data_IF_500633683102
#
_entry.id   IF_500633683102
#
_cell.length_a   1.000
_cell.length_b   1.000
_cell.length_c   1.000
_cell.angle_alpha   90.00
_cell.angle_beta   90.00
_cell.angle_gamma   90.00
#
_symmetry.space_group_name_H-M   'P 1'
#
loop_
_entity.id
_entity.type
_entity.pdbx_description
1 polymer ?
#
# COMPACT_ATOMS: atom_id res chain seq x y z
N UNK A 1 -12.18 8.45 9.05
CA UNK A 1 -12.74 9.27 9.19
C UNK A 1 -13.62 9.31 10.65
N UNK A 2 -13.73 8.67 11.29
CA UNK A 2 -14.66 9.29 12.42
C UNK A 2 -14.38 9.38 13.33
N UNK A 3 -12.84 9.19 13.96
CA UNK A 3 -11.95 9.52 14.46
C UNK A 3 -11.34 11.38 14.32
N UNK A 4 -11.02 11.00 13.22
CA UNK A 4 -11.38 12.95 13.09
C UNK A 4 -12.23 13.33 13.15
N UNK A 5 -13.19 13.26 12.71
CA UNK A 5 -15.12 13.50 13.27
C UNK A 5 -15.13 13.76 14.87
N UNK A 6 -14.69 12.64 15.61
CA UNK A 6 -15.08 12.96 17.03
C UNK A 6 -13.64 14.08 17.76
N UNK A 7 -13.06 14.04 17.43
CA UNK A 7 -11.63 14.99 17.98
C UNK A 7 -11.29 16.56 16.69
N UNK A 8 -12.55 16.90 16.28
CA UNK A 8 -12.20 17.82 15.03
C UNK A 8 -12.38 19.31 16.21
N UNK A 9 -12.84 19.56 17.00
CA UNK A 9 -12.67 20.67 17.93
C UNK A 9 -11.68 20.43 18.96
N UNK A 10 -10.87 19.70 19.17
CA UNK A 10 -9.97 19.55 20.43
C UNK A 10 -8.58 19.79 20.11
N UNK A 11 -8.42 20.84 20.31
CA UNK A 11 -7.29 21.81 20.24
C UNK A 11 -5.74 21.30 20.46
N UNK A 12 -4.48 20.97 19.58
CA UNK A 12 -3.55 20.56 20.00
C UNK A 12 -2.36 21.55 19.45
N UNK A 13 -0.75 21.55 19.99
CA UNK A 13 0.09 21.98 19.53
C UNK A 13 0.63 20.82 18.04
N UNK A 14 0.08 21.90 17.18
CA UNK A 14 1.07 21.71 15.62
C UNK A 14 2.59 21.71 15.35
N UNK A 15 3.66 20.86 15.34
CA UNK A 15 5.12 20.63 14.91
C UNK A 15 5.45 20.85 13.34
N UNK A 16 6.34 21.67 13.53
CA UNK A 16 7.21 21.94 12.14
C UNK A 16 8.88 21.74 12.60
N UNK A 17 9.57 21.25 11.85
CA UNK A 17 10.79 20.56 12.44
C UNK A 17 11.04 20.47 13.74
N UNK A 18 10.12 19.48 13.98
CA UNK A 18 10.33 18.70 15.22
C UNK A 18 9.96 20.32 16.37
N UNK A 19 9.76 21.21 16.14
CA UNK A 19 9.22 21.74 17.20
C UNK A 19 8.05 23.02 17.39
N UNK A 20 7.20 23.16 18.24
CA UNK A 20 6.21 23.91 18.61
C UNK A 20 5.76 24.47 17.60
N UNK A 21 4.88 25.08 16.75
CA UNK A 21 4.56 25.91 15.98
C UNK A 21 3.27 26.67 16.17
N UNK A 22 2.44 26.37 15.34
CA UNK A 22 0.94 26.84 16.17
C UNK A 22 0.04 25.46 16.34
N UNK A 23 -1.38 26.12 17.51
CA UNK A 23 -1.67 25.16 17.94
C UNK A 23 -3.04 24.79 15.93
N UNK A 24 -3.70 23.52 16.06
CA UNK A 24 -4.17 22.70 15.31
C UNK A 24 -5.53 22.21 15.89
N UNK A 25 -5.99 21.15 15.72
CA UNK A 25 -7.13 20.04 16.36
C UNK A 25 -6.59 18.56 15.89
N UNK A 26 -6.84 17.54 17.17
CA UNK A 26 -6.50 16.26 17.00
C UNK A 26 -6.70 15.96 15.32
N UNK A 27 -8.63 15.96 15.64
CA UNK A 27 -8.89 16.14 14.12
C UNK A 27 -8.58 15.92 13.19
N UNK A 28 -7.94 17.31 12.71
CA UNK A 28 -7.07 17.93 11.66
C UNK A 28 -5.99 17.28 11.35
N UNK A 29 -5.04 16.85 12.23
CA UNK A 29 -3.85 15.95 12.29
C UNK A 29 -4.62 14.39 11.80
N UNK A 30 -5.29 13.78 12.29
CA UNK A 30 -5.88 12.69 11.74
C UNK A 30 -6.53 12.45 9.90
N UNK A 31 -6.61 14.14 10.08
CA UNK A 31 -6.95 14.09 7.99
C UNK A 31 -6.04 14.09 7.91
N UNK A 32 -4.71 14.34 8.03
CA UNK A 32 -3.71 14.27 7.00
C UNK A 32 -3.41 12.65 6.92
N UNK A 33 -3.28 11.63 7.96
CA UNK A 33 -3.36 10.79 7.49
C UNK A 33 -4.51 9.94 6.61
N UNK A 34 -5.47 10.60 6.41
CA UNK A 34 -6.62 9.99 6.24
C UNK A 34 -6.52 9.92 4.67
N UNK A 35 -5.94 11.22 3.83
CA UNK A 35 -6.01 12.43 2.80
C UNK A 35 -4.21 11.27 2.21
N UNK A 36 -3.39 10.57 2.92
CA UNK A 36 -2.42 9.78 2.09
C UNK A 36 -3.05 8.78 1.73
N UNK A 37 -4.12 8.01 2.54
CA UNK A 37 -4.59 6.81 2.04
C UNK A 37 -5.18 7.21 1.06
N UNK A 38 -6.32 8.37 1.15
CA UNK A 38 -7.20 8.39 -0.31
C UNK A 38 -6.24 8.68 -1.46
N UNK A 39 -5.20 9.20 -1.20
CA UNK A 39 -4.33 8.95 -2.47
C UNK A 39 -3.76 7.82 -3.29
N UNK A 40 -3.74 6.87 -1.80
CA UNK A 40 -3.43 5.40 -2.65
C UNK A 40 -4.41 4.60 -2.86
N UNK A 41 -5.24 5.38 -2.30
CA UNK A 41 -6.71 4.40 -3.05
C UNK A 41 -7.18 4.81 -4.63
N UNK A 42 -7.22 6.10 -4.90
CA UNK A 42 -6.94 6.91 -6.28
C UNK A 42 -5.84 6.16 -6.82
N UNK A 43 -4.33 5.66 -6.65
CA UNK A 43 -4.06 5.06 -7.49
C UNK A 43 -3.94 3.42 -7.57
N UNK A 44 -4.28 2.68 -6.45
CA UNK A 44 -5.13 1.67 -6.91
C UNK A 44 -5.94 1.23 -8.02
N UNK A 45 -7.12 2.15 -7.92
CA UNK A 45 -8.49 2.43 -8.58
C UNK A 45 -7.65 2.60 -10.04
N UNK A 46 -6.78 3.45 -10.21
CA UNK A 46 -6.25 4.05 -11.48
C UNK A 46 -5.48 2.95 -11.94
N UNK A 47 -4.51 1.83 -11.21
CA UNK A 47 -4.04 0.38 -11.59
C UNK A 47 -5.19 -0.44 -12.22
N UNK A 48 -6.11 -0.39 -11.54
CA UNK A 48 -6.94 -1.52 -11.57
C UNK A 48 -7.86 -1.53 -13.10
N UNK A 49 -8.15 0.03 -13.36
CA UNK A 49 -8.54 0.77 -14.48
C UNK A 49 -7.82 0.11 -15.74
N UNK A 50 -6.31 0.50 -15.82
CA UNK A 50 -5.61 0.45 -16.95
C UNK A 50 -5.22 -1.30 -16.76
N UNK A 51 -5.30 -2.40 -15.82
CA UNK A 51 -5.46 -3.19 -16.00
C UNK A 51 -6.04 -4.18 -17.10
N UNK A 52 -4.61 -4.79 -18.02
CA UNK A 52 -5.22 -5.63 -19.35
C UNK A 52 -4.68 -7.34 -19.06
N UNK A 53 -5.32 -7.61 -19.67
CA UNK A 53 -5.27 -9.29 -20.10
C UNK A 53 -4.16 -9.93 -21.03
N UNK A 54 -3.22 -10.30 -21.06
CA UNK A 54 -2.74 -11.55 -22.10
C UNK A 54 -3.41 -12.05 -22.97
N UNK A 55 -4.27 -12.55 -22.80
CA UNK A 55 -5.15 -13.41 -23.33
C UNK A 55 -4.11 -15.05 -23.83
N UNK A 56 -4.36 -15.29 -24.46
CA UNK A 56 -3.93 -16.32 -25.77
C UNK A 56 -2.87 -15.35 -26.80
N UNK A 57 -1.86 -15.48 -26.85
CA UNK A 57 -1.05 -14.49 -27.28
C UNK A 57 0.26 -15.85 -28.35
N UNK A 58 0.28 -16.64 -27.90
CA UNK A 58 0.85 -18.02 -28.35
C UNK A 58 2.23 -17.79 -27.46
N UNK A 59 3.71 -18.54 -28.27
CA UNK A 59 4.67 -18.64 -27.78
C UNK A 59 5.79 -17.31 -27.80
N UNK A 60 5.59 -16.45 -28.94
CA UNK A 60 6.16 -15.51 -28.76
C UNK A 60 5.67 -14.03 -28.99
N UNK A 61 3.99 -13.94 -28.44
CA UNK A 61 3.22 -12.93 -28.95
C UNK A 61 2.34 -12.67 -30.23
N UNK A 62 3.12 -13.41 -31.19
CA UNK A 62 3.02 -13.21 -32.22
C UNK A 62 1.06 -13.99 -32.60
N UNK A 63 1.21 -14.84 -32.08
CA UNK A 63 -0.37 -15.76 -32.65
C UNK A 63 -0.45 -16.19 -33.62
N UNK A 64 1.02 -17.00 -34.37
CA UNK A 64 0.88 -17.47 -35.43
C UNK A 64 0.39 -18.84 -35.72
N UNK A 65 0.32 -19.69 -35.11
CA UNK A 65 -0.25 -20.68 -34.61
C UNK A 65 -1.86 -20.47 -34.54
N UNK A 66 -2.54 -19.77 -33.71
CA UNK A 66 -3.82 -19.44 -34.27
C UNK A 66 -4.25 -18.74 -35.56
N UNK A 67 -3.13 -18.26 -36.40
CA UNK A 67 -3.81 -17.93 -37.70
C UNK A 67 -3.68 -19.15 -38.44
N UNK A 68 -2.92 -19.84 -38.11
CA UNK A 68 -2.59 -21.22 -39.13
C UNK A 68 -4.13 -21.99 -38.62
N UNK A 69 -4.47 -21.87 -37.13
CA UNK A 69 -5.98 -22.83 -37.08
C UNK A 69 -7.01 -22.16 -37.65
N UNK A 70 -7.16 -20.66 -37.78
CA UNK A 70 -7.91 -20.10 -38.10
C UNK A 70 -7.81 -19.91 -39.39
N UNK A 71 -6.91 -20.47 -40.55
CA UNK A 71 -6.81 -20.39 -41.65
C UNK A 71 -6.56 -18.57 -42.03
N UNK A 72 -6.13 -18.36 -41.61
CA UNK A 72 -5.82 -16.24 -41.72
C UNK A 72 -6.65 -15.45 -41.25
N UNK A 73 -8.02 -16.45 -40.51
CA UNK A 73 -9.06 -15.08 -40.04
C UNK A 73 -8.43 -14.51 -38.96
N UNK A 74 -8.08 -13.67 -38.86
CA UNK A 74 -7.54 -12.43 -37.59
C UNK A 74 -8.91 -12.18 -36.73
N UNK A 75 -9.91 -11.98 -37.56
CA UNK A 75 -11.35 -11.57 -36.92
C UNK A 75 -11.45 -12.64 -35.41
N UNK A 76 -11.48 -14.02 -35.92
CA UNK A 76 -12.10 -15.21 -35.07
C UNK A 76 -10.98 -15.06 -34.02
N UNK A 77 -9.69 -15.01 -34.12
CA UNK A 77 -8.55 -14.57 -32.93
C UNK A 77 -8.60 -13.43 -32.35
N UNK A 78 -9.21 -12.39 -33.01
CA UNK A 78 -9.77 -11.41 -32.12
C UNK A 78 -10.92 -11.82 -30.64
N UNK A 79 -11.97 -12.31 -31.65
CA UNK A 79 -13.17 -12.84 -30.73
C UNK A 79 -13.27 -13.73 -29.81
N UNK A 80 -11.89 -15.00 -30.09
CA UNK A 80 -11.32 -15.38 -28.69
C UNK A 80 -10.84 -14.82 -27.47
N UNK A 81 -9.86 -13.87 -28.01
CA UNK A 81 -9.22 -12.73 -27.05
C UNK A 81 -9.96 -11.80 -26.24
N UNK A 82 -11.21 -11.52 -27.20
CA UNK A 82 -12.33 -10.42 -26.21
C UNK A 82 -13.29 -11.82 -25.65
N UNK A 83 -13.88 -12.83 -25.94
CA UNK A 83 -14.38 -13.96 -25.02
C UNK A 83 -13.48 -13.84 -23.90
N UNK A 84 -12.30 -14.63 -23.72
CA UNK A 84 -11.70 -14.29 -22.87
C UNK A 84 -11.78 -13.26 -21.76
N UNK A 85 -11.60 -12.22 -22.14
CA UNK A 85 -11.60 -11.02 -21.64
C UNK A 85 -12.25 -11.48 -20.90
N UNK A 86 -13.79 -11.30 -21.31
CA UNK A 86 -15.56 -11.42 -20.87
C UNK A 86 -15.36 -12.43 -20.27
N UNK A 87 -14.93 -13.35 -20.05
CA UNK A 87 -15.03 -14.88 -18.94
C UNK A 87 -14.68 -14.46 -18.06
N UNK A 88 -13.21 -13.59 -18.18
CA UNK A 88 -12.04 -13.30 -16.57
C UNK A 88 -12.68 -11.92 -15.90
N UNK A 89 -13.83 -11.29 -16.16
CA UNK A 89 -14.23 -10.24 -15.77
C UNK A 89 -13.77 -9.17 -16.45
N UNK A 90 -12.98 -8.99 -17.50
CA UNK A 90 -12.44 -7.99 -18.11
C UNK A 90 -13.44 -7.20 -18.86
N UNK A 91 -13.15 -5.89 -19.78
CA UNK A 91 -14.04 -5.54 -20.51
C UNK A 91 -13.19 -5.95 -22.24
N UNK A 92 -14.03 -6.73 -23.03
CA UNK A 92 -13.74 -7.46 -24.34
C UNK A 92 -12.32 -6.21 -25.03
N UNK A 93 -11.97 -5.46 -25.23
CA UNK A 93 -10.93 -4.46 -25.09
C UNK A 93 -9.93 -4.39 -24.62
N UNK A 94 -9.82 -5.06 -22.78
CA UNK A 94 -8.91 -4.69 -21.95
C UNK A 94 -8.32 -5.77 -22.29
N UNK A 95 -7.66 -6.12 -23.91
CA UNK A 95 -6.49 -7.34 -24.05
C UNK A 95 -5.49 -6.25 -24.57
N UNK A 96 -3.82 -6.69 -23.99
CA UNK A 96 -2.98 -6.54 -24.23
C UNK A 96 -2.57 -6.33 -25.78
N UNK A 97 -2.30 -5.53 -26.91
CA UNK A 97 -2.34 -5.55 -28.13
C UNK A 97 -0.95 -5.69 -28.44
N UNK A 98 -0.07 -5.93 -27.57
CA UNK A 98 1.65 -6.90 -28.11
C UNK A 98 2.47 -6.92 -26.94
N UNK A 99 2.56 -8.34 -26.99
CA UNK A 99 3.79 -8.89 -25.88
C UNK A 99 4.65 -9.86 -26.55
N UNK A 100 5.92 -10.46 -25.66
CA UNK A 100 6.32 -11.65 -26.17
C UNK A 100 5.19 -12.41 -25.88
N UNK A 101 6.52 -13.93 -24.98
CA UNK A 101 5.73 -15.04 -24.27
C UNK A 101 5.04 -14.67 -23.29
N UNK A 102 5.37 -13.52 -22.30
CA UNK A 102 4.93 -13.38 -21.08
C UNK A 102 4.24 -11.37 -21.30
N UNK A 103 3.35 -10.73 -20.46
CA UNK A 103 3.22 -9.58 -20.16
C UNK A 103 4.57 -9.00 -20.13
N UNK A 104 4.42 -7.24 -20.61
CA UNK A 104 5.77 -7.07 -19.71
C UNK A 104 5.65 -6.51 -18.14
N UNK A 105 6.57 -7.28 -17.42
CA UNK A 105 7.44 -7.07 -15.98
C UNK A 105 7.03 -5.69 -15.16
N UNK A 106 6.40 -4.93 -16.25
CA UNK A 106 6.63 -3.57 -15.87
C UNK A 106 5.21 -3.40 -15.05
N UNK A 107 4.24 -4.29 -15.45
CA UNK A 107 3.01 -4.08 -14.67
C UNK A 107 3.22 -4.94 -13.64
N UNK A 108 4.03 -5.68 -13.03
CA UNK A 108 4.50 -6.72 -11.96
C UNK A 108 5.15 -5.04 -10.78
N UNK A 109 5.98 -4.60 -11.58
CA UNK A 109 6.44 -3.15 -10.96
C UNK A 109 5.57 -2.06 -10.97
N UNK A 110 4.53 -1.42 -11.43
CA UNK A 110 3.24 -0.57 -11.40
C UNK A 110 2.67 -1.35 -10.09
N UNK A 111 2.20 -2.35 -10.11
CA UNK A 111 1.31 -3.31 -9.22
C UNK A 111 2.36 -2.79 -7.11
N UNK A 112 3.18 -3.41 -7.60
CA UNK A 112 4.08 -3.16 -6.07
C UNK A 112 4.47 -1.94 -5.62
N UNK A 113 4.88 -0.93 -6.49
CA UNK A 113 4.90 0.75 -6.65
C UNK A 113 3.59 0.86 -6.02
N UNK A 114 2.32 0.67 -6.10
CA UNK A 114 1.14 1.07 -5.35
C UNK A 114 1.04 0.17 -4.35
N UNK A 115 0.93 -0.40 -3.91
CA UNK A 115 1.29 -1.18 -2.59
C UNK A 115 2.05 -0.58 -2.26
N UNK A 116 3.43 -0.40 -2.01
CA UNK A 116 4.72 0.54 -1.33
C UNK A 116 3.83 1.96 -0.85
N UNK A 117 3.08 2.52 -2.08
CA UNK A 117 2.14 4.04 -1.35
C UNK A 117 1.86 3.52 -0.26
N UNK A 118 0.94 2.33 -0.45
CA UNK A 118 0.49 2.18 0.75
C UNK A 118 1.09 1.70 2.34
N UNK A 119 2.17 1.44 2.18
CA UNK A 119 3.13 1.32 3.16
C UNK A 119 3.78 2.70 3.40
N UNK A 120 3.71 3.35 2.91
CA UNK A 120 4.33 4.98 2.78
C UNK A 120 3.55 5.76 3.80
N UNK A 121 2.34 5.58 3.50
CA UNK A 121 1.17 6.26 4.33
C UNK A 121 0.94 5.49 5.56
N UNK A 122 0.54 4.50 5.86
CA UNK A 122 1.06 3.68 7.19
C UNK A 122 1.98 3.80 7.90
N UNK A 123 3.46 3.87 7.32
CA UNK A 123 4.79 4.20 7.86
C UNK A 123 4.50 5.78 8.73
N UNK A 124 3.78 6.74 7.83
CA UNK A 124 4.10 8.19 8.18
C UNK A 124 2.83 8.01 9.43
N UNK A 125 1.84 7.94 9.46
CA UNK A 125 0.72 7.30 10.18
C UNK A 125 1.44 6.96 11.48
N UNK A 126 2.18 5.53 11.77
CA UNK A 126 2.85 4.90 12.60
C UNK A 126 3.68 5.73 13.75
N UNK A 127 4.26 6.35 12.61
CA UNK A 127 5.82 7.04 13.23
C UNK A 127 5.02 8.50 13.79
N UNK A 128 4.07 8.93 13.89
CA UNK A 128 3.41 10.13 14.15
C UNK A 128 2.77 9.43 15.10
N UNK A 129 2.51 8.29 15.71
CA UNK A 129 1.68 8.04 16.40
C UNK A 129 2.75 8.14 18.01
N UNK A 130 3.77 7.22 17.48
CA UNK A 130 5.03 6.54 18.02
C UNK A 130 6.03 8.36 18.93
N UNK A 131 5.70 8.96 17.81
CA UNK A 131 6.12 10.09 18.41
C UNK A 131 5.35 11.15 19.43
N UNK A 132 3.52 10.90 18.91
CA UNK A 132 2.82 11.48 20.36
C UNK A 132 2.73 10.66 21.32
N UNK A 133 3.39 9.19 21.77
CA UNK A 133 3.10 8.02 22.28
C UNK A 133 4.18 8.87 23.06
N UNK A 134 5.26 9.03 22.69
CA UNK A 134 6.45 9.96 23.79
C UNK A 134 6.00 10.54 24.39
N UNK A 135 5.28 11.79 23.28
CA UNK A 135 4.95 12.66 24.29
C UNK A 135 4.04 12.83 25.23
N UNK A 136 2.82 11.40 25.33
CA UNK A 136 1.88 11.07 26.04
C UNK A 136 0.97 11.63 26.07
N UNK A 137 0.70 11.96 24.33
CA UNK A 137 -0.57 12.65 24.02
C UNK A 137 -1.47 12.26 23.21
N UNK A 138 -0.82 10.14 23.08
CA UNK A 138 -1.63 9.46 22.47
C UNK A 138 -1.21 8.40 22.29
N UNK A 139 -1.69 7.50 22.02
CA UNK A 139 -1.35 5.71 22.48
C UNK A 139 -1.82 4.69 21.49
N UNK A 140 -1.41 3.68 20.70
CA UNK A 140 -2.44 3.01 20.22
C UNK A 140 -2.80 1.95 21.47
N UNK A 141 -3.75 0.90 20.50
CA UNK A 141 -4.54 0.46 22.07
C UNK A 141 -3.39 -0.69 22.80
N UNK A 142 -4.06 -0.56 23.69
CA UNK A 142 -3.60 -2.03 24.76
C UNK A 142 -4.28 -2.36 25.53
N UNK A 143 -3.95 -4.10 25.00
CA UNK A 143 -5.13 -5.05 25.66
C UNK A 143 -5.17 -4.77 27.25
N UNK A 144 -5.73 -5.51 28.03
CA UNK A 144 -5.96 -5.80 29.59
C UNK A 144 -5.15 -7.14 29.66
N UNK A 145 -4.64 -7.78 28.63
CA UNK A 145 -3.68 -8.69 28.48
C UNK A 145 -2.52 -9.18 28.37
N UNK A 146 -2.39 -7.57 27.75
CA UNK A 146 -1.08 -7.69 27.05
C UNK A 146 -0.05 -7.23 28.07
N UNK A 147 1.17 -7.36 27.94
CA UNK A 147 2.46 -7.51 28.78
C UNK A 147 3.06 -6.25 28.18
N UNK A 148 3.38 -5.36 28.45
CA UNK A 148 4.60 -3.88 27.90
C UNK A 148 5.72 -4.15 28.02
N UNK A 149 5.87 -5.00 28.89
CA UNK A 149 7.80 -5.26 29.24
C UNK A 149 7.41 -5.88 30.27
N UNK A 150 8.72 -7.19 30.63
CA UNK A 150 8.81 -8.01 31.25
C UNK A 150 9.56 -7.34 32.32
N UNK A 151 10.14 -6.35 32.89
CA UNK A 151 10.90 -5.12 33.28
C UNK A 151 10.72 -4.05 33.69
N UNK A 152 9.60 -3.87 32.95
CA UNK A 152 8.55 -2.48 33.52
C UNK A 152 7.10 -2.48 32.93
N UNK A 153 6.38 -3.15 34.13
CA UNK A 153 4.74 -3.34 34.02
C UNK A 153 4.05 -1.85 33.48
N UNK A 154 4.67 -1.07 33.90
CA UNK A 154 3.87 0.38 33.38
C UNK A 154 4.46 0.83 32.19
N UNK A 155 5.25 0.03 31.28
CA UNK A 155 5.92 0.46 30.05
C UNK A 155 5.39 0.05 29.22
N UNK A 156 4.42 1.20 28.14
CA UNK A 156 3.40 0.67 26.87
C UNK A 156 4.17 1.11 25.60
N UNK A 157 4.63 0.22 25.31
CA UNK A 157 5.37 0.38 23.69
C UNK A 157 4.61 0.34 22.30
N UNK A 158 4.66 0.90 21.74
CA UNK A 158 4.04 1.35 20.53
C UNK A 158 4.14 -0.05 19.39
N UNK A 159 4.11 -1.12 19.80
CA UNK A 159 4.64 -2.32 19.28
C UNK A 159 3.86 -2.44 17.71
N UNK A 160 2.73 -2.13 17.50
CA UNK A 160 2.07 -2.35 16.41
C UNK A 160 2.37 -1.35 15.54
N UNK A 161 2.49 -0.23 16.19
CA UNK A 161 2.99 1.05 15.17
C UNK A 161 4.77 0.63 14.63
N UNK A 162 5.53 0.04 15.23
CA UNK A 162 6.88 -0.34 15.13
C UNK A 162 6.34 -1.47 13.95
N UNK A 163 5.66 -2.44 14.16
CA UNK A 163 5.81 -3.34 13.38
C UNK A 163 5.11 -3.29 12.04
N UNK A 164 4.45 -1.87 12.27
CA UNK A 164 3.75 -1.15 10.95
C UNK A 164 4.90 -0.62 10.23
N UNK A 165 5.42 0.16 10.87
CA UNK A 165 7.21 0.68 10.26
C UNK A 165 8.04 -0.32 9.65
N UNK A 166 8.06 -1.33 10.38
CA UNK A 166 8.61 -2.78 10.11
C UNK A 166 8.96 -3.22 8.70
N UNK A 167 7.52 -3.79 8.74
CA UNK A 167 6.65 -3.95 7.41
C UNK A 167 6.33 -3.19 5.88
N UNK A 168 6.25 -1.67 6.62
CA UNK A 168 6.11 -0.56 5.46
C UNK A 168 7.97 -0.79 4.84
N UNK A 169 8.75 -0.87 5.84
CA UNK A 169 10.28 -0.59 5.00
C UNK A 169 10.60 -1.99 4.03
N UNK A 170 10.24 -3.44 4.35
CA UNK A 170 10.43 -4.54 3.67
C UNK A 170 9.55 -4.36 2.20
N UNK A 171 8.26 -3.44 2.42
CA UNK A 171 7.28 -3.70 1.32
C UNK A 171 7.78 -2.42 0.24
N UNK A 172 8.26 -0.92 0.95
CA UNK A 172 9.07 -0.15 -0.24
C UNK A 172 10.14 -0.80 -0.53
N UNK A 173 11.00 -1.89 -0.12
CA UNK A 173 12.87 -2.09 -0.93
C UNK A 173 12.40 -3.33 -1.99
N UNK A 174 11.02 -4.29 -1.13
CA UNK A 174 10.82 -5.02 -2.41
C UNK A 174 10.31 -4.36 -3.53
N UNK A 175 9.53 -3.46 -3.97
CA UNK A 175 9.60 -2.72 -5.61
C UNK A 175 10.78 -2.93 -5.82
N UNK A 176 12.48 -3.00 -5.37
CA UNK A 176 13.10 -3.39 -6.56
C UNK A 176 13.38 -4.51 -7.05
N UNK A 177 12.61 -5.92 -6.84
CA UNK A 177 12.38 -7.15 -7.78
C UNK A 177 11.88 -6.73 -9.18
N UNK A 178 10.83 -6.51 -9.29
CA UNK A 178 9.81 -6.19 -10.46
C UNK A 178 10.99 -5.37 -11.32
N UNK A 179 11.44 -4.35 -10.30
CA UNK A 179 11.77 -3.09 -10.92
C UNK A 179 13.18 -3.31 -11.98
N UNK A 180 13.92 -4.24 -11.09
CA UNK A 180 15.11 -5.10 -11.91
C UNK A 180 15.06 -6.41 -12.78
N UNK A 181 13.77 -6.90 -12.60
CA UNK A 181 13.08 -7.89 -13.38
C UNK A 181 12.78 -7.46 -14.88
N UNK A 182 12.18 -6.34 -14.83
CA UNK A 182 11.83 -5.63 -15.75
C UNK A 182 12.84 -4.81 -16.60
N UNK A 183 13.81 -4.36 -16.26
CA UNK A 183 14.86 -3.74 -17.12
C UNK A 183 16.04 -4.46 -17.75
N UNK A 184 15.95 -6.36 -16.91
CA UNK A 184 16.94 -7.57 -17.44
C UNK A 184 16.19 -8.23 -18.66
N UNK A 185 14.80 -8.40 -18.59
CA UNK A 185 14.01 -8.79 -19.60
C UNK A 185 14.85 -8.57 -21.06
N UNK A 186 15.09 -9.52 -21.82
CA UNK A 186 15.33 -9.18 -23.08
C UNK A 186 14.54 -10.39 -24.35
N UNK A 187 14.49 -10.23 -25.32
CA UNK A 187 13.40 -10.18 -26.23
C UNK A 187 12.15 -10.74 -25.93
N UNK A 188 11.52 -12.25 -26.17
CA UNK A 188 10.71 -12.33 -26.57
C UNK A 188 10.16 -13.04 -24.95
N UNK A 189 11.23 -13.68 -24.14
CA UNK A 189 11.41 -14.53 -22.50
C UNK A 189 12.89 -14.41 -22.51
N UNK A 190 12.71 -14.17 -20.93
CA UNK A 190 13.85 -15.23 -20.21
C UNK A 190 13.01 -15.50 -18.96
N UNK A 191 13.75 -16.54 -18.30
CA UNK A 191 13.49 -17.12 -17.61
C UNK A 191 13.48 -16.53 -15.90
N UNK A 192 14.84 -15.55 -15.83
CA UNK A 192 15.15 -15.30 -14.63
C UNK A 192 14.06 -14.71 -13.99
N UNK A 193 13.00 -13.95 -14.33
CA UNK A 193 12.36 -13.34 -13.20
C UNK A 193 11.18 -14.31 -12.55
N UNK A 194 11.15 -15.60 -13.07
CA UNK A 194 10.08 -16.31 -12.81
C UNK A 194 10.38 -16.94 -10.86
N UNK A 195 11.19 -17.08 -10.35
CA UNK A 195 11.19 -17.07 -9.48
C UNK A 195 11.33 -16.06 -8.37
N UNK A 196 12.09 -15.12 -8.95
CA UNK A 196 11.65 -13.69 -8.23
C UNK A 196 10.51 -13.04 -7.74
N UNK A 197 9.82 -13.09 -9.09
CA UNK A 197 8.28 -12.60 -8.93
C UNK A 197 7.45 -13.47 -8.16
N UNK A 198 7.75 -14.74 -8.26
CA UNK A 198 6.99 -15.98 -7.27
C UNK A 198 6.92 -15.30 -5.89
N UNK A 199 8.20 -15.15 -5.46
CA UNK A 199 8.60 -14.26 -3.88
C UNK A 199 8.07 -13.09 -3.76
N UNK A 200 8.22 -12.14 -4.48
CA UNK A 200 8.29 -10.66 -4.77
C UNK A 200 6.52 -10.24 -4.55
N UNK A 201 6.23 -10.64 -5.36
CA UNK A 201 4.73 -10.67 -5.67
C UNK A 201 4.05 -10.80 -4.65
N UNK A 202 3.75 -12.13 -3.84
CA UNK A 202 3.60 -12.86 -3.20
C UNK A 202 3.73 -12.05 -1.82
N UNK A 203 5.05 -11.70 -1.35
CA UNK A 203 5.10 -11.40 0.12
C UNK A 203 4.83 -10.03 0.14
N UNK A 204 4.73 -8.80 -1.37
CA UNK A 204 4.22 -7.48 -1.04
C UNK A 204 2.60 -7.54 -0.88
N UNK A 205 1.63 -8.83 -1.26
CA UNK A 205 0.50 -8.23 -1.12
C UNK A 205 0.67 -8.97 0.46
N UNK A 206 0.94 -9.59 0.69
CA UNK A 206 0.98 -10.64 2.33
C UNK A 206 1.73 -9.69 3.15
N UNK A 207 2.32 -8.77 2.68
CA UNK A 207 2.78 -7.59 3.89
C UNK A 207 2.12 -6.56 3.85
N UNK A 208 1.47 -6.06 2.74
CA UNK A 208 0.80 -5.12 2.61
C UNK A 208 -0.94 -5.48 3.65
N UNK A 209 -1.36 -6.92 3.25
CA UNK A 209 -2.69 -7.03 4.44
C UNK A 209 -2.36 -6.88 5.68
N UNK A 210 -0.98 -7.29 6.00
CA UNK A 210 -0.56 -7.57 7.70
C UNK A 210 -0.63 -5.90 8.02
N UNK A 211 -0.37 -5.45 7.44
CA UNK A 211 -0.03 -3.92 7.23
C UNK A 211 -1.57 -2.78 7.62
N UNK A 212 -2.28 -3.34 6.82
CA UNK A 212 -3.37 -2.59 6.71
C UNK A 212 -4.43 -3.24 7.83
N UNK A 213 -4.18 -4.74 8.12
CA UNK A 213 -4.70 -5.17 9.68
C UNK A 213 -4.57 -4.72 10.71
N UNK A 214 -2.94 -4.64 10.79
CA UNK A 214 -2.68 -3.93 12.15
C UNK A 214 -3.06 -2.55 12.50
N UNK A 215 -3.02 -1.74 11.10
CA UNK A 215 -3.42 -0.03 10.80
C UNK A 215 -4.97 -0.32 11.58
N UNK A 216 -5.92 -0.89 11.07
CA UNK A 216 -7.13 -1.16 11.43
C UNK A 216 -7.77 -1.53 13.08
N UNK A 217 -6.26 -2.44 13.45
CA UNK A 217 -6.35 -2.47 15.20
C UNK A 217 -5.91 -1.47 15.69
N UNK A 218 -4.92 -0.33 15.13
CA UNK A 218 -4.45 0.46 15.76
C UNK A 218 -5.96 1.69 15.90
N UNK A 219 -6.05 1.80 14.48
CA UNK A 219 -6.23 2.60 14.47
C UNK A 219 -8.82 2.82 15.17
N UNK A 220 -8.60 1.53 15.24
CA UNK A 220 -10.05 1.34 16.18
C UNK A 220 -9.81 2.00 17.48
N UNK A 221 -8.78 1.77 17.80
CA UNK A 221 -8.32 1.64 19.58
C UNK A 221 -7.49 2.88 19.99
N UNK A 222 -7.09 3.87 19.22
CA UNK A 222 -6.12 4.69 19.69
C UNK A 222 -6.53 5.35 20.90
N UNK A 223 -5.91 5.51 21.68
CA UNK A 223 -6.35 6.59 23.05
C UNK A 223 -5.51 8.21 22.83
N UNK A 224 -5.99 9.13 23.45
CA UNK A 224 -5.73 10.42 23.77
C UNK A 224 -5.83 10.90 25.30
N UNK A 225 -5.26 11.26 25.45
CA UNK A 225 -4.90 12.11 26.55
C UNK A 225 -5.01 13.81 26.70
N UNK A 226 -6.45 14.44 26.64
CA UNK A 226 -6.99 15.44 26.39
C UNK A 226 -6.00 16.73 27.73
N UNK A 227 -5.97 16.19 28.94
CA UNK A 227 -5.23 17.33 30.08
C UNK A 227 -3.71 17.35 29.30
N UNK A 228 -3.16 16.33 28.73
CA UNK A 228 -1.76 16.39 28.15
C UNK A 228 -1.46 16.86 27.02
N UNK A 229 -2.55 16.56 25.92
CA UNK A 229 -2.67 17.00 24.84
C UNK A 229 -2.85 19.14 24.95
N UNK A 230 -3.63 19.47 26.32
CA UNK A 230 -3.65 20.67 26.40
C UNK A 230 -2.48 21.37 26.78
N UNK A 231 -1.71 20.39 27.52
CA UNK A 231 -0.57 21.28 28.67
C UNK A 231 0.31 21.71 27.42
N UNK A 232 0.48 20.99 26.12
CA UNK A 232 1.72 21.10 25.44
C UNK A 232 1.38 22.70 24.55
N UNK A 233 0.12 23.14 24.64
CA UNK A 233 -0.63 24.44 23.38
C UNK A 233 0.01 25.84 24.64
N UNK A 234 0.31 25.36 25.95
CA UNK A 234 0.98 26.58 26.85
C UNK A 234 2.59 26.50 26.93
N UNK A 235 3.37 25.87 26.18
CA UNK A 235 4.37 25.83 26.02
C UNK A 235 4.95 26.80 25.22
N UNK A 236 4.05 26.90 23.96
CA UNK A 236 4.63 27.74 23.11
C UNK A 236 4.39 28.96 23.35
N UNK A 237 4.61 29.91 24.40
CA UNK A 237 4.42 30.93 24.44
C UNK A 237 5.48 31.42 25.92
N UNK A 238 6.50 30.47 26.00
CA UNK A 238 7.17 30.71 26.91
C UNK A 238 8.62 30.64 26.52
#
# INVERSE_FOLDING_TARGET
>A
GRFAEEYKDMPCMAYTHCQPAQPTTVGKRATLWANELVMDLQEIDHRLAVLQLRVVKGTTGTQASFMELFKGDADKIRAVDASIAKEMGFAPEAVIPVSGQTYSRKVDAFILNALAGIGQSCMKFATDLRLLANFKEMEEPFEKNQIGSSAMPYKRNPMRCERICALSRYLMVDVLNPSFTTGTQWFERTLDDSANKRVAMAEGFLATDAILNIMLNVTDGIVVYPKVVRSQIGRAHV
#
